data_IF_717849645894
#
_entry.id   IF_717849645894
#
_cell.length_a   1.000
_cell.length_b   1.000
_cell.length_c   1.000
_cell.angle_alpha   90.00
_cell.angle_beta   90.00
_cell.angle_gamma   90.00
#
_symmetry.space_group_name_H-M   'P 1'
#
loop_
_entity.id
_entity.type
_entity.pdbx_description
1 polymer ?
#
# COMPACT_ATOMS: atom_id res chain seq x y z
N UNK A 1 -50.05 -26.08 -8.74
CA UNK A 1 -50.24 -25.15 -8.74
C UNK A 1 -49.37 -24.80 -7.44
N UNK A 2 -48.93 -25.28 -6.33
CA UNK A 2 -48.32 -25.72 -5.04
C UNK A 2 -47.33 -25.64 -5.40
N UNK A 3 -46.56 -27.09 -6.32
CA UNK A 3 -45.29 -27.19 -6.70
C UNK A 3 -44.21 -25.99 -7.47
N UNK A 4 -45.17 -25.33 -8.29
CA UNK A 4 -44.84 -24.27 -9.15
C UNK A 4 -44.58 -23.50 -8.47
N UNK A 5 -45.09 -22.78 -7.68
CA UNK A 5 -45.31 -21.71 -6.15
C UNK A 5 -43.86 -22.02 -5.84
N UNK A 6 -43.83 -23.21 -5.00
CA UNK A 6 -42.02 -23.53 -4.19
C UNK A 6 -41.22 -23.52 -5.35
N UNK A 7 -41.17 -24.21 -6.78
CA UNK A 7 -39.87 -24.27 -7.63
C UNK A 7 -40.13 -22.62 -7.93
N UNK A 8 -40.65 -21.49 -8.04
CA UNK A 8 -40.44 -20.12 -8.12
C UNK A 8 -40.18 -19.53 -7.53
N UNK A 9 -40.25 -19.57 -5.89
CA UNK A 9 -39.35 -18.88 -5.05
C UNK A 9 -38.39 -19.53 -5.02
N UNK A 10 -37.86 -20.92 -4.79
CA UNK A 10 -36.89 -21.73 -4.62
C UNK A 10 -35.76 -20.86 -5.93
N UNK A 11 -36.55 -20.81 -6.90
CA UNK A 11 -35.17 -20.24 -8.18
C UNK A 11 -34.73 -18.59 -7.44
N UNK A 12 -36.04 -17.99 -7.42
CA UNK A 12 -35.66 -16.54 -7.04
C UNK A 12 -34.96 -16.57 -5.63
N UNK A 13 -34.94 -17.07 -4.74
CA UNK A 13 -34.12 -17.67 -3.52
C UNK A 13 -32.69 -17.64 -4.23
N UNK A 14 -32.38 -18.60 -5.17
CA UNK A 14 -30.65 -18.85 -5.57
C UNK A 14 -30.48 -17.41 -6.54
N UNK A 15 -31.72 -16.84 -7.13
CA UNK A 15 -30.90 -15.84 -8.04
C UNK A 15 -30.73 -14.92 -6.90
N UNK A 16 -31.28 -14.02 -5.90
CA UNK A 16 -30.94 -13.50 -5.01
C UNK A 16 -29.93 -13.45 -4.29
N UNK A 17 -29.47 -14.24 -4.01
CA UNK A 17 -28.37 -15.18 -3.07
C UNK A 17 -27.05 -14.94 -3.91
N UNK A 18 -27.09 -15.32 -5.40
CA UNK A 18 -26.41 -14.92 -6.42
C UNK A 18 -25.87 -13.61 -6.97
N UNK A 19 -26.78 -12.79 -6.66
CA UNK A 19 -26.88 -11.59 -6.68
C UNK A 19 -26.32 -10.91 -5.54
N UNK A 20 -26.58 -11.30 -4.56
CA UNK A 20 -25.80 -10.56 -3.13
C UNK A 20 -23.85 -10.86 -3.19
N UNK A 21 -23.67 -12.45 -3.06
CA UNK A 21 -22.56 -12.52 -3.61
C UNK A 21 -21.63 -11.72 -4.68
N UNK A 22 -22.41 -11.26 -5.69
CA UNK A 22 -21.83 -10.91 -6.72
C UNK A 22 -21.92 -9.94 -5.80
N UNK A 23 -22.48 -8.60 -5.70
CA UNK A 23 -22.42 -7.42 -5.23
C UNK A 23 -21.54 -7.46 -3.97
N UNK A 24 -21.60 -8.03 -2.76
CA UNK A 24 -20.44 -8.28 -2.17
C UNK A 24 -18.97 -8.52 -2.64
N UNK A 25 -18.78 -9.23 -3.53
CA UNK A 25 -17.41 -9.34 -3.77
C UNK A 25 -16.77 -7.83 -4.51
N UNK A 26 -18.16 -7.16 -5.52
CA UNK A 26 -17.25 -6.06 -6.20
C UNK A 26 -17.25 -4.68 -4.75
N UNK A 27 -17.86 -4.73 -3.90
CA UNK A 27 -17.29 -4.13 -2.84
C UNK A 27 -16.04 -4.10 -2.51
N UNK A 28 -15.27 -5.20 -2.15
CA UNK A 28 -13.92 -5.00 -2.08
C UNK A 28 -12.85 -5.66 -3.44
N UNK A 29 -11.59 -4.70 -2.62
CA UNK A 29 -10.57 -5.05 -3.89
C UNK A 29 -10.19 -6.28 -3.53
N UNK A 30 -9.76 -7.15 -5.40
CA UNK A 30 -9.20 -8.32 -5.46
C UNK A 30 -8.94 -8.94 -4.01
N UNK A 31 -7.40 -7.88 -4.09
CA UNK A 31 -6.52 -8.37 -3.63
C UNK A 31 -6.46 -8.84 -2.27
N UNK A 32 -6.23 -7.84 -1.56
CA UNK A 32 -6.68 -7.50 -0.09
C UNK A 32 -7.87 -7.34 0.58
N UNK A 33 -8.94 -7.68 -0.19
CA UNK A 33 -10.53 -8.00 0.17
C UNK A 33 -11.26 -6.80 1.05
N UNK A 34 -10.62 -5.63 0.87
CA UNK A 34 -10.99 -4.14 1.11
C UNK A 34 -11.51 -3.52 1.01
N UNK A 35 -12.94 -3.28 1.88
CA UNK A 35 -14.10 -2.23 1.30
C UNK A 35 -13.38 -0.75 1.81
N UNK A 36 -14.22 0.16 0.98
CA UNK A 36 -14.27 1.51 1.09
C UNK A 36 -15.24 1.88 1.93
N UNK A 37 -15.68 1.52 3.56
CA UNK A 37 -16.33 1.44 4.60
C UNK A 37 -16.02 1.99 6.22
N UNK A 38 -14.58 3.10 6.02
CA UNK A 38 -14.06 3.58 7.54
C UNK A 38 -14.48 5.10 7.22
N UNK A 39 -15.09 5.99 7.85
CA UNK A 39 -15.96 6.63 8.25
C UNK A 39 -13.60 7.67 8.66
N UNK A 40 -13.65 8.60 7.87
CA UNK A 40 -12.70 9.02 8.33
C UNK A 40 -13.25 10.74 7.69
N UNK A 41 -12.91 11.78 8.72
CA UNK A 41 -13.02 13.46 8.19
C UNK A 41 -12.00 13.64 7.59
N UNK A 42 -12.20 14.59 6.72
CA UNK A 42 -10.95 15.20 6.43
C UNK A 42 -10.42 16.56 7.53
N UNK A 43 -9.22 16.03 8.28
CA UNK A 43 -8.67 17.08 8.95
C UNK A 43 -7.76 18.03 8.54
N UNK A 44 -7.41 19.48 8.58
CA UNK A 44 -6.59 20.62 8.06
C UNK A 44 -5.56 20.83 9.35
N UNK A 45 -5.87 20.46 10.52
CA UNK A 45 -4.60 20.27 11.84
C UNK A 45 -4.49 19.05 12.05
N UNK A 46 -3.81 17.91 11.65
CA UNK A 46 -3.38 16.83 11.68
C UNK A 46 -2.03 17.04 12.48
N UNK A 47 -1.65 15.38 12.97
CA UNK A 47 -0.20 15.63 13.35
C UNK A 47 0.54 16.24 12.21
N UNK A 48 0.20 15.85 11.13
CA UNK A 48 1.85 15.56 10.05
C UNK A 48 1.76 17.03 9.38
N UNK A 49 0.97 18.42 9.73
CA UNK A 49 1.46 19.86 9.75
C UNK A 49 1.19 20.38 10.85
N UNK A 50 1.69 20.48 11.73
CA UNK A 50 1.85 20.99 13.06
C UNK A 50 3.01 22.03 12.85
N UNK A 51 2.44 23.26 12.63
CA UNK A 51 3.65 24.29 12.28
C UNK A 51 4.46 24.83 12.87
N UNK A 52 3.85 24.63 14.40
CA UNK A 52 4.02 25.39 15.76
C UNK A 52 5.52 24.57 16.24
N UNK A 53 5.37 22.93 15.79
CA UNK A 53 6.34 21.88 16.44
C UNK A 53 6.85 21.19 15.15
N UNK A 54 7.59 21.63 14.20
CA UNK A 54 8.14 20.98 13.30
C UNK A 54 8.91 19.59 13.23
N UNK A 55 9.65 19.00 14.64
CA UNK A 55 10.44 18.29 14.95
C UNK A 55 8.88 17.33 15.17
N UNK A 56 8.38 17.50 16.15
CA UNK A 56 7.28 16.69 16.40
C UNK A 56 6.50 16.13 14.58
N UNK A 57 5.95 16.89 14.25
CA UNK A 57 5.85 16.90 12.51
C UNK A 57 7.00 15.94 11.94
N UNK A 58 8.14 15.91 11.81
CA UNK A 58 9.00 14.84 11.33
C UNK A 58 8.84 13.92 11.93
N UNK A 59 9.11 13.61 13.06
CA UNK A 59 8.75 12.23 13.58
C UNK A 59 7.25 11.38 13.58
N UNK A 60 6.27 12.27 13.06
CA UNK A 60 4.95 11.84 12.85
C UNK A 60 5.09 10.84 11.11
N UNK A 61 5.73 11.83 10.60
CA UNK A 61 6.39 11.28 9.02
C UNK A 61 7.34 10.46 8.90
N UNK A 62 8.38 10.13 9.62
CA UNK A 62 8.65 9.00 9.73
C UNK A 62 8.12 7.13 10.64
N UNK A 63 7.12 7.75 11.10
CA UNK A 63 6.35 6.29 11.70
C UNK A 63 5.64 5.63 9.97
N UNK A 64 5.32 6.59 9.10
CA UNK A 64 5.02 6.11 7.86
C UNK A 64 6.43 5.04 7.19
N UNK A 65 7.34 4.44 7.91
CA UNK A 65 8.52 4.01 7.35
C UNK A 65 7.88 2.67 7.17
N UNK A 66 6.93 2.13 7.54
CA UNK A 66 6.13 0.55 7.20
C UNK A 66 5.97 0.23 5.60
N UNK A 67 6.38 1.14 4.85
CA UNK A 67 6.30 1.37 3.47
C UNK A 67 6.91 0.47 2.81
N UNK A 68 7.89 -0.74 3.98
CA UNK A 68 8.76 -1.86 3.39
C UNK A 68 7.80 -2.84 3.48
N UNK A 69 6.72 -3.15 4.13
CA UNK A 69 5.77 -3.79 3.53
C UNK A 69 4.91 -4.31 2.42
N UNK A 70 5.28 -2.81 1.83
CA UNK A 70 4.72 -2.76 0.18
C UNK A 70 5.79 -3.91 -0.55
N UNK A 71 6.48 -4.13 -0.48
CA UNK A 71 7.12 -4.58 -1.28
C UNK A 71 6.77 -6.26 -0.63
N UNK A 72 6.28 -7.23 -1.58
CA UNK A 72 5.85 -8.44 -1.53
C UNK A 72 6.04 -9.66 -2.49
N UNK A 73 6.50 -11.13 -2.11
CA UNK A 73 7.21 -12.28 -2.89
C UNK A 73 6.07 -12.78 -3.66
N UNK A 74 5.40 -12.70 -4.39
CA UNK A 74 4.05 -13.67 -4.92
C UNK A 74 4.45 -15.06 -5.80
N UNK A 75 4.00 -15.82 -5.64
CA UNK A 75 4.40 -17.40 -5.87
C UNK A 75 4.15 -17.65 -7.66
N UNK A 76 4.21 -17.56 -8.18
CA UNK A 76 4.03 -17.97 -10.11
C UNK A 76 2.60 -18.59 -9.94
N UNK A 77 2.19 -19.37 -9.28
CA UNK A 77 1.01 -19.93 -9.45
C UNK A 77 -0.15 -19.05 -8.75
N UNK A 78 -0.21 -18.08 -8.04
CA UNK A 78 -0.67 -16.83 -7.53
C UNK A 78 -0.80 -15.76 -8.64
N UNK A 79 0.31 -15.52 -9.10
CA UNK A 79 0.52 -14.64 -10.17
C UNK A 79 -0.35 -14.69 -11.86
N UNK A 80 -0.35 -16.12 -12.06
CA UNK A 80 -1.26 -17.01 -13.30
C UNK A 80 -2.64 -16.83 -12.50
N UNK A 81 -2.61 -17.52 -11.39
CA UNK A 81 -4.56 -16.96 -10.72
C UNK A 81 -4.79 -15.77 -11.37
N UNK A 82 -3.97 -14.96 -10.37
CA UNK A 82 -4.87 -13.51 -10.79
C UNK A 82 -4.22 -12.64 -12.23
N UNK A 83 -3.74 -13.02 -13.12
CA UNK A 83 -3.18 -12.99 -14.43
C UNK A 83 -2.59 -11.71 -14.62
N UNK A 84 -1.77 -11.49 -13.09
CA UNK A 84 -0.57 -10.53 -13.30
C UNK A 84 0.91 -10.94 -14.24
N UNK A 85 1.32 -9.69 -14.41
CA UNK A 85 2.01 -10.28 -15.14
C UNK A 85 3.45 -10.28 -14.41
N UNK A 86 4.73 -11.45 -15.12
CA UNK A 86 5.90 -11.57 -14.43
C UNK A 86 6.97 -10.30 -14.10
N UNK A 87 7.27 -10.98 -12.75
CA UNK A 87 7.57 -9.72 -12.01
C UNK A 87 9.69 -9.84 -12.41
N UNK A 88 10.52 -9.40 -11.90
CA UNK A 88 11.61 -9.78 -11.25
C UNK A 88 11.53 -10.78 -10.27
N UNK A 89 12.61 -11.85 -10.42
CA UNK A 89 12.66 -12.78 -9.34
C UNK A 89 13.11 -12.63 -8.36
N UNK A 90 12.49 -13.12 -7.37
CA UNK A 90 12.50 -13.04 -5.66
C UNK A 90 14.02 -14.01 -5.63
N UNK A 91 14.83 -13.34 -4.75
CA UNK A 91 16.14 -13.52 -4.83
C UNK A 91 16.46 -14.84 -4.19
N UNK A 92 15.55 -14.95 -2.96
CA UNK A 92 15.60 -17.05 -2.54
C UNK A 92 14.93 -17.52 -3.01
N UNK A 93 14.04 -17.56 -3.38
CA UNK A 93 12.84 -18.78 -4.67
C UNK A 93 12.57 -18.29 -5.56
N UNK A 94 12.95 -18.66 -6.50
CA UNK A 94 12.85 -18.64 -7.96
C UNK A 94 11.53 -19.11 -8.87
N UNK A 95 10.57 -19.46 -7.78
CA UNK A 95 9.36 -19.73 -7.92
C UNK A 95 8.35 -18.58 -7.43
N UNK A 96 8.94 -17.41 -6.79
CA UNK A 96 8.07 -15.86 -6.08
C UNK A 96 9.03 -14.62 -7.43
N UNK A 97 7.85 -14.14 -7.40
CA UNK A 97 8.52 -12.58 -8.44
C UNK A 97 7.79 -11.47 -7.39
N UNK A 98 8.68 -10.75 -7.33
CA UNK A 98 9.03 -9.18 -6.28
C UNK A 98 7.70 -8.49 -6.70
N UNK A 99 6.64 -7.89 -6.18
CA UNK A 99 5.76 -6.75 -6.74
C UNK A 99 5.96 -5.55 -5.58
N UNK A 100 5.01 -4.65 -5.83
CA UNK A 100 5.02 -3.69 -5.12
C UNK A 100 3.45 -3.46 -5.22
N UNK A 101 2.92 -2.78 -3.73
CA UNK A 101 1.65 -2.75 -3.66
C UNK A 101 1.52 -1.31 -3.99
N UNK A 102 0.30 -0.43 -4.73
CA UNK A 102 0.16 0.24 -5.23
C UNK A 102 0.15 1.49 -4.53
N UNK A 103 -0.86 1.21 -3.19
CA UNK A 103 -1.27 1.96 -2.02
C UNK A 103 0.48 2.32 -1.38
N UNK A 104 1.35 1.43 -0.85
CA UNK A 104 2.70 1.84 -0.38
C UNK A 104 3.43 2.55 -1.24
N UNK A 105 3.43 2.08 -2.47
CA UNK A 105 4.05 2.58 -3.57
C UNK A 105 3.91 4.39 -3.59
N UNK A 106 2.61 4.75 -3.52
CA UNK A 106 1.83 5.89 -3.52
C UNK A 106 2.43 6.76 -1.93
N UNK A 107 2.58 5.66 -0.79
CA UNK A 107 3.27 6.60 0.49
C UNK A 107 4.58 6.82 -0.11
N UNK A 108 5.24 6.05 -0.72
CA UNK A 108 6.60 6.52 -0.90
C UNK A 108 7.11 7.62 -1.95
N UNK A 109 5.99 7.48 -2.97
CA UNK A 109 5.91 8.76 -3.63
C UNK A 109 5.61 10.14 -3.16
N UNK A 110 5.05 9.79 -2.19
CA UNK A 110 4.43 11.53 -1.23
C UNK A 110 5.74 11.38 -0.36
N UNK A 111 6.50 10.78 0.50
CA UNK A 111 7.94 10.49 1.22
C UNK A 111 8.82 11.47 0.37
N UNK A 112 8.74 10.45 -0.93
CA UNK A 112 10.16 11.01 -1.33
C UNK A 112 9.73 12.51 -2.44
N UNK A 113 8.65 12.94 -2.70
CA UNK A 113 8.28 14.81 -3.04
C UNK A 113 8.57 15.47 -1.77
N UNK A 114 8.36 15.09 -0.57
CA UNK A 114 8.35 15.75 1.03
C UNK A 114 9.61 15.69 0.98
N UNK A 115 10.59 15.22 1.05
CA UNK A 115 11.93 15.00 1.27
C UNK A 115 12.60 15.98 0.28
N UNK A 116 12.34 16.24 -1.17
CA UNK A 116 12.51 17.14 -2.38
C UNK A 116 12.14 18.29 -1.74
N UNK A 117 10.93 18.62 -1.29
CA UNK A 117 10.25 19.95 -0.93
C UNK A 117 11.14 20.71 0.37
N UNK A 118 11.33 19.75 1.65
CA UNK A 118 11.86 20.28 2.13
C UNK A 118 13.26 20.84 2.01
N UNK A 119 14.36 19.72 1.44
CA UNK A 119 15.45 19.87 1.13
C UNK A 119 15.43 20.97 0.45
N UNK A 120 14.93 21.30 -0.51
CA UNK A 120 14.59 22.83 -1.54
C UNK A 120 14.73 23.59 -0.66
N UNK A 121 13.17 23.66 0.21
CA UNK A 121 13.27 24.81 0.86
C UNK A 121 14.12 25.75 1.81
N UNK A 122 15.10 24.53 2.07
CA UNK A 122 16.41 24.53 3.82
C UNK A 122 17.90 25.34 2.71
N UNK A 123 17.55 24.98 1.78
CA UNK A 123 18.40 25.08 0.22
C UNK A 123 19.52 24.26 0.54
N UNK A 124 19.20 22.90 1.04
CA UNK A 124 20.20 21.98 1.08
C UNK A 124 20.29 20.97 -0.20
N UNK A 125 21.14 20.07 -0.47
CA UNK A 125 21.22 19.35 -1.68
C UNK A 125 20.68 18.50 -2.30
N UNK A 126 19.78 18.31 -2.82
CA UNK A 126 18.46 17.01 -3.21
C UNK A 126 19.53 15.46 -3.42
N UNK A 127 18.74 15.25 -2.49
CA UNK A 127 19.04 13.63 -1.90
C UNK A 127 18.44 12.69 -2.75
N UNK A 128 17.21 13.22 -3.48
CA UNK A 128 16.72 12.33 -4.75
C UNK A 128 16.89 12.82 -6.14
N UNK A 129 17.16 12.08 -7.24
CA UNK A 129 17.56 12.61 -8.21
C UNK A 129 16.25 13.24 -8.91
N UNK A 130 16.06 14.25 -9.79
CA UNK A 130 15.01 14.95 -10.13
C UNK A 130 14.01 14.15 -11.11
N UNK A 131 14.55 13.46 -11.95
CA UNK A 131 13.81 12.36 -12.68
C UNK A 131 13.13 11.11 -11.83
N UNK A 132 13.88 10.92 -10.40
CA UNK A 132 12.65 9.83 -9.91
C UNK A 132 11.64 11.23 -8.75
N UNK A 133 11.83 12.15 -8.32
CA UNK A 133 10.79 12.62 -7.98
C UNK A 133 9.85 13.73 -9.00
N UNK A 134 10.14 14.01 -10.29
CA UNK A 134 9.10 13.69 -11.19
C UNK A 134 8.53 12.65 -11.93
N UNK A 135 8.94 11.19 -11.63
CA UNK A 135 7.98 10.33 -11.40
C UNK A 135 7.21 10.34 -10.72
N UNK A 136 7.48 10.56 -9.52
CA UNK A 136 6.76 10.06 -8.13
C UNK A 136 5.58 11.23 -8.13
N UNK A 137 5.50 12.20 -8.75
CA UNK A 137 4.43 13.34 -8.82
C UNK A 137 3.92 12.65 -10.12
N UNK A 138 4.09 12.30 -10.99
CA UNK A 138 3.13 11.49 -12.17
C UNK A 138 2.46 10.45 -11.66
N UNK A 139 3.24 9.40 -10.57
CA UNK A 139 2.39 8.42 -10.60
C UNK A 139 1.38 8.94 -9.37
N UNK A 140 1.30 9.72 -8.29
CA UNK A 140 0.29 10.30 -7.88
C UNK A 140 -0.66 10.73 -8.91
N UNK A 141 -0.17 11.52 -9.89
CA UNK A 141 -1.17 11.87 -11.15
C UNK A 141 -2.05 10.84 -11.44
N UNK A 142 -1.33 10.15 -11.68
CA UNK A 142 -2.42 8.84 -12.48
C UNK A 142 -2.87 8.06 -11.25
N UNK A 143 -2.76 8.10 -10.54
CA UNK A 143 -3.43 7.47 -8.76
C UNK A 143 -4.27 7.75 -9.04
N UNK A 144 -4.81 9.76 -8.78
CA UNK A 144 -5.62 10.26 -8.21
C UNK A 144 -6.70 10.28 -9.70
N UNK A 145 -6.23 10.34 -11.02
CA UNK A 145 -7.53 10.11 -11.84
C UNK A 145 -7.64 8.71 -12.17
N UNK A 146 -7.30 7.79 -11.56
CA UNK A 146 -7.37 6.69 -11.77
C UNK A 146 -8.50 6.31 -10.59
N UNK A 147 -9.03 7.36 -9.66
CA UNK A 147 -9.23 6.54 -8.18
C UNK A 147 -10.75 7.37 -8.37
N UNK A 148 -10.68 9.22 -9.10
CA UNK A 148 -11.45 9.82 -9.73
C UNK A 148 -12.78 9.46 -8.44
N UNK A 149 -12.20 10.55 -7.34
CA UNK A 149 -12.97 10.36 -6.18
C UNK A 149 -14.19 11.39 -6.05
N UNK A 150 -15.46 11.47 -6.69
CA UNK A 150 -16.41 12.18 -6.77
C UNK A 150 -16.87 12.52 -5.73
N UNK A 151 -16.51 12.40 -4.72
CA UNK A 151 -17.23 13.07 -3.09
C UNK A 151 -16.93 14.71 -3.15
N UNK A 152 -18.34 15.17 -3.19
CA UNK A 152 -18.15 17.14 -3.39
C UNK A 152 -17.45 17.49 -1.64
N UNK A 153 -16.41 18.13 -2.16
CA UNK A 153 -15.54 19.02 -1.20
C UNK A 153 -16.78 20.44 -0.66
N UNK A 154 -17.20 20.09 0.61
CA UNK A 154 -17.53 21.61 0.58
C UNK A 154 -16.55 22.97 0.58
N UNK A 155 -17.10 24.14 -0.09
CA UNK A 155 -15.86 25.14 0.21
C UNK A 155 -16.23 26.11 1.41
N UNK A 156 -15.53 26.43 2.04
CA UNK A 156 -15.65 27.41 3.14
C UNK A 156 -16.18 29.02 2.71
N UNK A 157 -16.71 29.36 4.06
CA UNK A 157 -16.89 30.69 4.15
C UNK A 157 -16.68 31.41 5.34
N UNK A 158 -15.51 32.49 5.26
CA UNK A 158 -15.39 33.13 6.08
C UNK A 158 -14.19 32.67 6.84
N UNK A 159 -14.29 32.46 8.20
CA UNK A 159 -12.96 31.18 8.71
C UNK A 159 -13.29 29.98 8.51
N UNK A 160 -14.11 29.41 7.86
CA UNK A 160 -14.50 28.08 7.70
C UNK A 160 -13.40 27.64 6.60
N UNK A 161 -12.73 26.27 6.92
CA UNK A 161 -11.27 25.90 5.97
C UNK A 161 -12.61 24.61 4.85
N UNK A 162 -12.25 24.73 3.76
CA UNK A 162 -12.83 23.89 3.00
C UNK A 162 -12.94 22.29 3.61
N UNK A 163 -13.72 21.71 3.48
CA UNK A 163 -14.17 20.47 3.69
C UNK A 163 -13.51 19.60 5.16
N UNK A 164 -13.35 20.54 5.99
CA UNK A 164 -13.00 20.18 7.66
C UNK A 164 -14.01 19.21 8.07
N UNK A 165 -14.13 18.39 8.56
CA UNK A 165 -14.54 17.37 9.47
C UNK A 165 -15.84 16.57 8.73
N UNK A 166 -16.02 17.18 7.30
CA UNK A 166 -16.48 16.37 6.32
C UNK A 166 -16.28 15.13 6.45
N UNK A 167 -16.89 14.11 6.03
CA UNK A 167 -16.49 12.69 6.04
C UNK A 167 -16.39 12.24 4.94
N UNK A 168 -15.47 11.29 4.52
CA UNK A 168 -15.28 10.36 3.72
C UNK A 168 -15.21 8.73 3.99
N UNK A 169 -15.72 8.00 2.62
CA UNK A 169 -14.78 6.65 2.96
C UNK A 169 -14.04 6.43 2.37
N UNK A 170 -13.11 5.42 3.36
CA UNK A 170 -11.69 5.02 3.37
C UNK A 170 -11.79 3.66 3.04
N UNK A 171 -10.80 3.09 2.92
CA UNK A 171 -10.33 1.89 2.81
C UNK A 171 -9.37 1.57 4.24
N UNK A 172 -9.75 0.49 5.00
CA UNK A 172 -9.03 0.34 6.51
C UNK A 172 -7.13 -0.28 6.24
N UNK A 173 -6.13 0.77 6.51
CA UNK A 173 -4.84 0.56 6.23
C UNK A 173 -4.87 -1.05 7.30
N UNK A 174 -4.84 -1.08 8.80
CA UNK A 174 -4.65 -2.20 9.62
C UNK A 174 -5.49 -3.39 8.68
N UNK A 175 -6.17 -3.81 8.03
CA UNK A 175 -6.71 -4.75 6.93
C UNK A 175 -5.88 -4.72 6.05
N UNK A 176 -5.20 -3.62 5.31
CA UNK A 176 -4.19 -3.90 4.50
C UNK A 176 -2.88 -4.21 4.72
N UNK A 177 -2.41 -3.91 5.78
CA UNK A 177 -0.73 -4.03 6.81
C UNK A 177 -0.73 -5.53 7.00
N UNK A 178 -1.72 -6.32 6.75
CA UNK A 178 -2.06 -8.02 7.38
C UNK A 178 -1.75 -8.55 5.77
N UNK A 179 -2.42 -7.88 4.78
CA UNK A 179 -1.76 -8.83 3.44
C UNK A 179 -0.57 -8.91 2.99
N UNK A 180 -0.13 -7.84 3.05
CA UNK A 180 1.59 -8.09 2.80
C UNK A 180 2.45 -9.34 3.01
N UNK A 181 2.21 -9.32 4.64
CA UNK A 181 2.76 -10.14 5.65
C UNK A 181 2.34 -11.90 5.53
N UNK A 182 1.49 -11.93 4.40
CA UNK A 182 1.24 -13.89 3.82
C UNK A 182 1.82 -13.66 2.32
N UNK A 183 3.10 -12.81 2.04
CA UNK A 183 3.51 -12.79 1.05
C UNK A 183 4.99 -11.84 1.17
N UNK A 184 5.77 -12.64 2.59
CA UNK A 184 7.08 -11.67 2.68
C UNK A 184 8.09 -11.83 2.18
N UNK A 185 8.37 -10.31 1.65
CA UNK A 185 9.81 -10.70 0.57
C UNK A 185 11.20 -10.05 1.71
N UNK A 186 10.51 -9.87 2.64
CA UNK A 186 11.69 -9.14 3.86
C UNK A 186 12.55 -8.18 3.48
N UNK A 187 11.75 -6.98 2.07
CA UNK A 187 12.51 -6.29 1.91
C UNK A 187 13.07 -5.22 2.74
N UNK A 188 14.17 -4.44 2.51
CA UNK A 188 14.65 -2.84 3.75
C UNK A 188 15.04 -2.22 2.40
N UNK A 189 15.65 -1.27 3.17
CA UNK A 189 16.09 -0.08 2.30
C UNK A 189 17.67 -0.22 2.96
N UNK A 190 18.62 -0.43 2.59
CA UNK A 190 20.19 -0.10 2.64
C UNK A 190 20.63 0.71 2.51
N UNK A 191 21.39 1.77 3.25
CA UNK A 191 22.15 3.34 2.53
C UNK A 191 23.12 2.32 1.55
N UNK A 192 23.95 1.80 1.62
CA UNK A 192 25.01 0.94 1.09
C UNK A 192 25.10 -0.21 0.47
N UNK A 193 24.97 -0.74 -1.05
CA UNK A 193 24.49 -1.95 -1.08
C UNK A 193 25.80 -2.44 -1.86
N UNK A 194 26.32 -3.70 -1.97
CA UNK A 194 27.22 -4.17 -2.65
C UNK A 194 26.30 -4.73 -3.32
N UNK A 195 25.68 -5.70 -3.05
CA UNK A 195 24.70 -6.84 -2.94
C UNK A 195 23.05 -6.31 -3.02
N UNK A 196 22.41 -6.49 -4.43
CA UNK A 196 21.15 -6.67 -4.32
C UNK A 196 20.28 -6.87 -3.37
N UNK A 197 21.03 -8.33 -3.57
CA UNK A 197 19.78 -9.32 -2.68
C UNK A 197 19.71 -8.85 -1.34
N UNK A 198 20.83 -8.37 -0.36
CA UNK A 198 20.85 -7.26 0.92
C UNK A 198 19.10 -6.81 1.35
N UNK A 199 19.17 -5.96 0.21
CA UNK A 199 17.69 -5.81 0.36
C UNK A 199 16.69 -6.65 0.92
N UNK A 200 17.09 -8.14 0.47
CA UNK A 200 15.71 -8.94 0.71
C UNK A 200 16.12 -10.09 1.97
N UNK A 201 17.04 -9.87 2.49
CA UNK A 201 17.42 -10.52 4.21
C UNK A 201 17.02 -10.26 5.14
N UNK A 202 15.78 -9.28 5.13
CA UNK A 202 15.94 -8.68 6.83
C UNK A 202 14.22 -9.84 7.56
N UNK A 203 14.70 -11.07 7.26
CA UNK A 203 13.52 -12.49 7.76
C UNK A 203 14.18 -12.40 9.12
N UNK A 204 13.38 -13.49 9.96
CA UNK A 204 13.48 -13.98 10.99
C UNK A 204 14.47 -15.38 10.94
N UNK A 205 15.02 -15.22 11.88
CA UNK A 205 15.87 -16.11 12.25
C UNK A 205 15.06 -17.41 11.61
N UNK A 206 14.20 -17.75 11.98
CA UNK A 206 13.23 -19.28 11.68
C UNK A 206 12.71 -18.98 10.26
N UNK A 207 12.50 -18.36 9.40
CA UNK A 207 12.36 -17.88 8.00
C UNK A 207 13.04 -19.29 7.51
N UNK A 208 12.09 -19.59 6.16
CA UNK A 208 12.78 -20.78 5.34
C UNK A 208 13.76 -20.28 4.31
N UNK A 209 14.18 -19.10 4.37
CA UNK A 209 15.04 -18.39 3.55
C UNK A 209 16.75 -18.47 4.59
N UNK A 210 16.73 -18.20 5.82
CA UNK A 210 17.63 -17.74 6.75
C UNK A 210 19.11 -18.50 6.15
N UNK A 211 19.08 -20.06 6.08
CA UNK A 211 20.13 -20.76 5.79
C UNK A 211 20.83 -20.52 4.73
N UNK A 212 19.78 -19.79 3.29
CA UNK A 212 20.35 -19.75 2.10
C UNK A 212 21.01 -18.11 2.37
N UNK A 213 20.28 -17.33 2.79
CA UNK A 213 20.69 -16.22 2.85
C UNK A 213 21.99 -15.66 3.66
N UNK A 214 22.25 -16.77 4.45
CA UNK A 214 23.28 -16.83 5.22
C UNK A 214 24.49 -17.31 4.37
N UNK A 215 24.48 -18.62 4.29
CA UNK A 215 25.47 -18.56 2.68
C UNK A 215 25.92 -18.00 1.70
N UNK A 216 25.05 -16.91 1.14
CA UNK A 216 25.16 -16.39 0.52
C UNK A 216 25.57 -14.88 0.49
N UNK A 217 25.12 -14.27 2.08
CA UNK A 217 25.99 -13.31 2.25
C UNK A 217 26.87 -13.73 3.60
N UNK A 218 27.18 -14.24 3.74
CA UNK A 218 28.18 -14.68 4.85
C UNK A 218 28.39 -14.12 6.20
N UNK A 219 27.14 -13.76 6.58
CA UNK A 219 27.33 -12.49 7.96
C UNK A 219 25.67 -13.44 8.42
N UNK A 220 25.40 -13.00 10.15
CA UNK A 220 23.63 -13.06 10.60
C UNK A 220 23.62 -11.97 10.93
N UNK A 221 24.25 -10.71 10.29
CA UNK A 221 23.63 -9.47 11.08
C UNK A 221 22.85 -8.75 9.80
N UNK A 222 22.51 -9.41 8.54
CA UNK A 222 21.34 -9.65 8.18
C UNK A 222 19.74 -10.27 7.96
N UNK A 223 20.06 -10.68 8.93
CA UNK A 223 18.90 -11.03 9.52
C UNK A 223 18.35 -10.36 10.36
N UNK A 224 16.88 -9.90 10.09
CA UNK A 224 16.13 -9.27 10.88
C UNK A 224 15.46 -9.71 12.55
N UNK A 225 15.89 -8.92 13.65
CA UNK A 225 15.45 -9.38 14.70
C UNK A 225 13.81 -10.26 14.49
#
# INVERSE_FOLDING_TARGET
MALFWVLNCAILGIQCFRLMNKLEKLERTEFAGLKRNVPVPWSVYGPYDNRSDPEATDKEWEKISNIRLGVIALPDSYVEEKGLHKAQRFPWDGSKGVYLINAYHNLHCLLKLRTSLLEFHRGEEQSGSFAHVTHCLDALRQDIKCNADDTPRWSGYGHRITGVDQVRMCRNWDLLDKWPKTFPSYWNKIPSIENINERFSYCPVDSPYADQIIETLGSKHHLGE
#
